data_IF_550402805316
#
_entry.id   IF_550402805316
#
_cell.length_a   1.000
_cell.length_b   1.000
_cell.length_c   1.000
_cell.angle_alpha   90.00
_cell.angle_beta   90.00
_cell.angle_gamma   90.00
#
_symmetry.space_group_name_H-M   'P 1'
#
loop_
_entity.id
_entity.type
_entity.pdbx_description
1 polymer ?
#
# COMPACT_ATOMS: atom_id res chain seq x y z
N UNK A 1 42.73 -38.30 9.05
CA UNK A 1 43.52 -38.74 8.31
C UNK A 1 43.09 -38.75 6.75
N UNK A 2 43.53 -37.55 6.33
CA UNK A 2 44.78 -37.24 5.28
C UNK A 2 43.89 -37.41 4.06
N UNK A 3 44.77 -36.23 2.75
CA UNK A 3 45.19 -35.18 2.97
C UNK A 3 44.61 -34.35 1.75
N UNK A 4 44.85 -32.57 1.45
CA UNK A 4 45.48 -32.25 1.28
C UNK A 4 45.92 -32.04 -0.36
N UNK A 5 45.19 -30.84 -1.17
CA UNK A 5 46.10 -30.57 -2.27
C UNK A 5 45.72 -29.33 -3.09
N UNK A 6 45.66 -28.01 -3.07
CA UNK A 6 46.62 -27.10 -3.56
C UNK A 6 46.52 -26.42 -4.90
N UNK A 7 45.99 -24.95 -4.44
CA UNK A 7 46.61 -23.63 -5.48
C UNK A 7 46.86 -24.02 -7.17
N UNK A 8 46.31 -23.05 -7.74
CA UNK A 8 46.90 -22.30 -8.75
C UNK A 8 45.28 -21.88 -9.55
N UNK A 9 45.25 -20.39 -10.07
CA UNK A 9 46.23 -19.70 -10.61
C UNK A 9 45.72 -18.12 -10.16
N UNK A 10 46.25 -17.37 -9.94
CA UNK A 10 46.56 -15.94 -10.02
C UNK A 10 47.20 -15.15 -11.12
N UNK A 11 46.39 -14.06 -12.40
CA UNK A 11 46.94 -13.55 -13.24
C UNK A 11 46.74 -12.31 -13.65
N UNK A 12 46.30 -11.32 -13.09
CA UNK A 12 47.25 -10.43 -13.38
C UNK A 12 46.60 -8.93 -14.32
N UNK A 13 46.62 -7.81 -14.08
CA UNK A 13 47.31 -6.87 -14.31
C UNK A 13 47.76 -6.41 -15.78
N UNK A 14 47.62 -5.60 -16.89
CA UNK A 14 47.20 -3.90 -16.27
C UNK A 14 46.61 -3.08 -17.61
N UNK A 15 46.08 -1.99 -17.88
CA UNK A 15 46.98 -0.81 -18.57
C UNK A 15 45.27 0.11 -19.25
N UNK A 16 44.96 1.23 -18.69
CA UNK A 16 45.73 2.28 -18.52
C UNK A 16 45.78 3.20 -19.51
N UNK A 17 45.34 4.20 -19.60
CA UNK A 17 45.08 5.95 -20.35
C UNK A 17 45.07 5.97 -21.99
N UNK A 18 44.94 7.30 -22.29
CA UNK A 18 44.63 8.51 -21.47
C UNK A 18 43.80 9.24 -23.15
N UNK A 19 42.98 10.38 -23.04
CA UNK A 19 42.45 11.72 -23.80
C UNK A 19 42.17 11.73 -25.28
N UNK A 20 40.63 12.38 -25.23
CA UNK A 20 40.88 13.01 -26.50
C UNK A 20 39.58 14.15 -25.86
N UNK A 21 40.21 15.38 -26.33
CA UNK A 21 39.51 17.04 -26.19
C UNK A 21 39.42 17.44 -27.50
N UNK A 22 38.40 18.45 -27.93
CA UNK A 22 37.91 19.35 -28.18
C UNK A 22 36.94 19.57 -29.19
N UNK A 23 35.48 20.11 -28.57
CA UNK A 23 35.04 21.41 -29.59
C UNK A 23 34.56 21.07 -30.59
N UNK A 24 33.11 21.06 -31.05
CA UNK A 24 33.02 22.35 -31.94
C UNK A 24 31.40 23.02 -31.35
N UNK A 25 31.58 24.22 -30.80
CA UNK A 25 30.66 24.82 -30.95
C UNK A 25 29.39 25.04 -31.91
N UNK A 26 28.05 24.93 -31.68
CA UNK A 26 26.95 25.63 -32.36
C UNK A 26 26.23 26.09 -31.60
N UNK A 27 25.74 27.74 -31.64
CA UNK A 27 25.33 28.16 -30.66
C UNK A 27 23.53 28.10 -30.38
N UNK A 28 23.14 28.26 -29.05
CA UNK A 28 21.78 28.67 -28.55
C UNK A 28 20.86 29.23 -29.44
N UNK A 29 19.16 28.67 -29.45
CA UNK A 29 17.67 29.79 -29.06
C UNK A 29 17.89 29.59 -27.89
N UNK A 30 18.17 30.80 -26.95
CA UNK A 30 17.46 31.44 -25.90
C UNK A 30 15.81 31.38 -26.18
N UNK A 31 15.25 30.96 -25.32
CA UNK A 31 14.13 30.55 -24.82
C UNK A 31 13.58 31.35 -23.19
N UNK A 32 14.01 32.19 -23.04
CA UNK A 32 13.57 32.72 -21.57
C UNK A 32 12.26 32.10 -21.51
N UNK A 33 11.62 32.21 -20.25
CA UNK A 33 10.69 32.70 -19.75
C UNK A 33 9.39 31.56 -19.95
N UNK A 34 8.92 30.54 -19.13
CA UNK A 34 8.10 31.01 -17.89
C UNK A 34 8.21 29.24 -16.87
N UNK A 35 8.63 30.10 -15.77
CA UNK A 35 7.62 29.15 -14.40
C UNK A 35 7.09 28.02 -14.34
N UNK A 36 7.25 26.81 -14.70
CA UNK A 36 6.43 25.79 -14.00
C UNK A 36 7.32 25.22 -12.89
N UNK A 37 7.23 26.52 -11.72
CA UNK A 37 7.52 25.96 -10.45
C UNK A 37 6.35 24.69 -10.15
N UNK A 38 7.12 23.72 -10.22
CA UNK A 38 6.23 22.55 -9.81
C UNK A 38 5.85 22.91 -8.10
N UNK A 39 5.01 23.07 -7.76
CA UNK A 39 4.62 23.86 -6.51
C UNK A 39 4.16 22.30 -5.79
N UNK A 40 5.68 21.77 -5.40
CA UNK A 40 5.87 21.20 -4.28
C UNK A 40 5.20 21.71 -3.26
N UNK A 41 3.97 22.38 -2.90
CA UNK A 41 3.21 23.38 -1.89
C UNK A 41 1.97 22.09 -1.39
N UNK A 42 2.51 21.86 0.08
CA UNK A 42 1.94 21.44 1.09
C UNK A 42 0.86 20.43 1.24
N UNK A 43 1.57 19.41 0.86
CA UNK A 43 0.91 17.88 1.56
C UNK A 43 1.43 16.87 2.83
N UNK A 44 2.54 17.08 3.06
CA UNK A 44 2.77 16.96 4.73
C UNK A 44 2.03 16.98 5.84
N UNK A 45 1.57 17.96 5.85
CA UNK A 45 0.44 17.68 6.75
C UNK A 45 -0.64 16.88 7.01
N UNK A 46 -1.10 17.06 5.40
CA UNK A 46 -2.25 16.20 5.36
C UNK A 46 -2.19 14.43 5.18
N UNK A 47 -1.13 14.54 4.68
CA UNK A 47 -0.61 12.81 4.21
C UNK A 47 -0.41 12.26 5.92
N UNK A 48 0.23 13.20 6.38
CA UNK A 48 0.62 12.80 7.64
C UNK A 48 -0.31 12.43 8.48
N UNK A 49 -1.61 13.35 8.77
CA UNK A 49 -2.88 12.82 9.50
C UNK A 49 -3.77 11.93 9.19
N UNK A 50 -3.74 11.76 7.54
CA UNK A 50 -4.32 10.62 6.62
C UNK A 50 -3.41 9.32 7.29
N UNK A 51 -2.57 9.16 7.02
CA UNK A 51 -1.43 8.33 7.61
C UNK A 51 -1.90 7.83 9.10
N UNK A 52 -1.77 8.87 10.42
CA UNK A 52 -1.73 8.32 11.31
C UNK A 52 -3.51 7.51 11.45
N UNK A 53 -4.53 8.47 11.19
CA UNK A 53 -6.00 8.05 10.97
C UNK A 53 -6.17 7.07 10.43
N UNK A 54 -5.54 5.86 8.98
CA UNK A 54 -5.42 4.80 8.58
C UNK A 54 -4.45 4.12 9.39
N UNK A 55 -3.19 4.24 10.36
CA UNK A 55 -2.95 3.36 11.15
C UNK A 55 -3.99 3.32 12.49
N UNK A 56 -4.74 4.11 12.91
CA UNK A 56 -5.66 4.04 14.07
C UNK A 56 -6.77 2.87 13.78
N UNK A 57 -7.59 2.71 12.49
CA UNK A 57 -8.46 2.24 11.95
C UNK A 57 -7.82 0.46 11.90
N UNK A 58 -6.67 0.66 11.51
CA UNK A 58 -6.13 -0.69 11.85
C UNK A 58 -6.11 -1.57 12.86
N UNK A 59 -5.31 -0.37 13.66
CA UNK A 59 -4.88 -0.62 15.51
C UNK A 59 -6.60 -1.26 16.27
N UNK A 60 -7.38 0.02 15.51
CA UNK A 60 -8.81 -0.39 16.42
C UNK A 60 -9.75 -1.87 15.68
N UNK A 61 -9.50 -1.91 14.64
CA UNK A 61 -9.64 -3.52 14.02
C UNK A 61 -8.81 -4.49 14.68
N UNK A 62 -7.55 -4.78 15.31
CA UNK A 62 -6.85 -5.66 15.31
C UNK A 62 -7.38 -5.75 16.87
N UNK A 63 -7.24 -4.44 17.68
CA UNK A 63 -7.88 -4.79 19.24
C UNK A 63 -9.39 -5.16 19.59
N UNK A 64 -10.11 -4.48 18.71
CA UNK A 64 -11.81 -4.54 19.28
C UNK A 64 -11.97 -5.80 18.88
N UNK A 65 -12.93 -6.59 19.11
CA UNK A 65 -13.59 -7.60 19.08
C UNK A 65 -15.38 -7.70 18.55
N UNK A 66 -15.75 -9.01 18.00
CA UNK A 66 -16.92 -8.81 17.18
C UNK A 66 -17.53 -7.50 16.53
N UNK A 67 -18.87 -7.26 16.31
CA UNK A 67 -19.64 -6.73 15.48
C UNK A 67 -19.47 -5.22 15.57
N UNK A 68 -19.03 -4.37 15.30
CA UNK A 68 -18.95 -2.56 15.37
C UNK A 68 -19.01 -2.25 14.45
N UNK A 69 -19.58 -0.87 14.68
CA UNK A 69 -18.66 0.64 13.76
C UNK A 69 -17.83 1.53 13.94
N UNK A 70 -16.80 1.59 13.36
CA UNK A 70 -15.96 2.49 13.58
C UNK A 70 -15.95 3.35 14.02
N UNK A 71 -15.01 4.08 14.86
CA UNK A 71 -15.20 5.55 15.64
C UNK A 71 -14.18 6.71 14.45
N UNK A 72 -14.38 5.76 13.35
CA UNK A 72 -13.58 6.42 11.86
C UNK A 72 -14.34 6.82 11.17
N UNK A 73 -14.48 8.25 10.34
CA UNK A 73 -15.02 8.23 8.96
C UNK A 73 -14.02 8.35 8.20
N UNK A 74 -14.42 7.38 6.72
CA UNK A 74 -13.02 7.81 5.67
C UNK A 74 -13.44 8.12 4.45
N UNK A 75 -12.64 8.94 3.61
CA UNK A 75 -12.87 9.23 2.11
C UNK A 75 -12.64 8.20 1.27
N UNK A 76 -13.22 7.99 0.21
CA UNK A 76 -12.75 6.74 -0.97
C UNK A 76 -11.65 6.66 -1.46
N UNK A 77 -10.21 7.49 -1.09
CA UNK A 77 -8.62 7.12 -1.21
C UNK A 77 -8.42 6.55 -0.36
N UNK A 78 -8.71 7.24 1.32
CA UNK A 78 -8.66 6.68 2.62
C UNK A 78 -8.94 5.06 2.60
N UNK A 79 -10.27 4.93 2.28
CA UNK A 79 -10.55 3.41 2.05
C UNK A 79 -10.04 2.57 1.52
N UNK A 80 -9.26 2.82 0.32
CA UNK A 80 -8.85 2.24 -0.73
C UNK A 80 -7.25 1.97 -0.22
N UNK A 81 -6.25 2.60 0.33
CA UNK A 81 -5.09 2.98 1.13
C UNK A 81 -5.51 1.48 2.63
N UNK A 82 -6.47 1.87 3.25
CA UNK A 82 -6.96 1.00 4.18
C UNK A 82 -6.70 -0.18 4.07
N UNK A 83 -7.79 -0.85 2.80
CA UNK A 83 -7.82 -1.75 2.49
C UNK A 83 -6.61 -2.37 1.88
N UNK A 84 -6.02 -1.92 1.24
CA UNK A 84 -4.16 -2.20 0.67
C UNK A 84 -3.55 -2.43 2.27
N UNK A 85 -3.50 -1.88 2.45
CA UNK A 85 -2.54 -1.90 3.98
C UNK A 85 -3.24 -3.01 5.08
N UNK A 86 -4.53 -3.50 5.24
CA UNK A 86 -4.90 -4.10 6.04
C UNK A 86 -4.87 -5.80 4.88
N UNK A 87 -4.61 -6.11 3.86
CA UNK A 87 -4.33 -7.22 2.85
C UNK A 87 -3.22 -7.24 2.95
N UNK A 88 -1.98 -6.08 2.87
CA UNK A 88 -0.43 -6.54 2.27
C UNK A 88 -0.42 -7.04 1.00
N UNK A 89 0.34 -7.68 0.69
CA UNK A 89 0.76 -7.80 -0.54
C UNK A 89 -0.13 -9.93 -1.01
N UNK A 90 0.27 -9.92 -2.24
CA UNK A 90 -0.32 -11.35 -2.53
C UNK A 90 -1.86 -11.82 -1.89
N UNK A 91 -2.44 -10.85 -1.83
CA UNK A 91 -4.22 -10.85 -1.68
C UNK A 91 -5.04 -11.30 -2.81
N UNK A 92 -5.70 -12.11 -2.40
CA UNK A 92 -6.95 -12.83 -3.51
C UNK A 92 -7.84 -12.08 -3.30
N UNK A 93 -8.83 -11.87 -4.41
CA UNK A 93 -10.40 -11.90 -4.77
C UNK A 93 -11.02 -13.16 -4.52
N UNK A 94 -11.95 -13.31 -3.38
CA UNK A 94 -13.07 -14.37 -3.68
C UNK A 94 -14.42 -14.25 -3.84
N UNK A 95 -14.81 -15.26 -3.68
CA UNK A 95 -16.33 -15.89 -4.53
C UNK A 95 -17.04 -15.64 -5.91
N UNK A 96 -18.10 -14.44 -6.08
CA UNK A 96 -18.18 -14.33 -7.63
C UNK A 96 -16.86 -12.86 -8.13
N UNK A 97 -17.04 -12.83 -9.52
CA UNK A 97 -15.96 -11.75 -10.25
C UNK A 97 -16.57 -10.92 -9.33
N UNK A 98 -16.05 -10.16 -8.87
CA UNK A 98 -16.26 -8.48 -8.75
C UNK A 98 -17.51 -8.77 -7.43
N UNK A 99 -17.39 -9.49 -6.90
CA UNK A 99 -17.64 -9.84 -5.31
C UNK A 99 -16.95 -8.32 -4.36
N UNK A 100 -16.14 -7.84 -4.23
CA UNK A 100 -15.56 -6.80 -3.58
C UNK A 100 -15.06 -7.67 -2.49
N UNK A 101 -14.91 -8.65 -1.94
CA UNK A 101 -14.28 -9.66 -0.77
C UNK A 101 -13.27 -10.18 -1.30
N UNK A 102 -12.26 -9.54 -0.62
CA UNK A 102 -10.39 -9.87 -0.52
C UNK A 102 -10.18 -10.25 0.64
N UNK A 103 -9.07 -11.42 0.59
CA UNK A 103 -8.75 -12.04 1.85
C UNK A 103 -7.10 -11.56 1.13
N UNK A 104 -6.69 -11.63 2.70
CA UNK A 104 -4.99 -11.73 3.03
C UNK A 104 -4.29 -12.73 2.31
N UNK A 105 -3.05 -13.25 1.79
CA UNK A 105 -2.12 -13.44 1.63
C UNK A 105 -2.27 -14.96 2.74
N UNK A 106 -2.60 -14.85 4.01
CA UNK A 106 -2.03 -15.67 5.33
C UNK A 106 -3.47 -16.25 5.75
N UNK A 107 -4.98 -15.74 4.99
CA UNK A 107 -6.04 -16.11 4.82
C UNK A 107 -6.74 -15.33 6.82
N UNK A 108 -5.79 -14.18 7.29
CA UNK A 108 -6.31 -13.74 8.21
C UNK A 108 -7.14 -12.65 8.21
N UNK A 109 -7.01 -11.38 7.38
CA UNK A 109 -7.80 -10.71 7.14
C UNK A 109 -8.72 -10.53 5.60
N UNK A 110 -9.49 -10.17 6.16
CA UNK A 110 -10.56 -9.67 4.56
C UNK A 110 -11.22 -8.43 4.68
N UNK A 111 -11.03 -7.69 3.36
CA UNK A 111 -11.08 -6.41 3.14
C UNK A 111 -12.53 -6.45 2.44
N UNK A 112 -13.48 -5.94 2.41
CA UNK A 112 -15.04 -5.94 2.04
C UNK A 112 -15.53 -4.61 1.62
N UNK A 113 -15.73 -4.28 0.46
CA UNK A 113 -16.52 -3.27 -0.53
C UNK A 113 -17.09 -3.63 -1.41
N UNK A 114 -18.13 -4.40 -0.79
CA UNK A 114 -19.25 -5.26 -1.59
C UNK A 114 -20.44 -4.16 -1.69
N UNK A 115 -21.17 -4.07 -2.83
CA UNK A 115 -22.44 -3.43 -2.96
C UNK A 115 -23.23 -2.95 -2.06
N UNK A 116 -23.48 -4.06 -1.28
CA UNK A 116 -24.67 -3.66 -0.15
C UNK A 116 -23.79 -2.56 0.99
N UNK A 117 -22.52 -3.03 1.27
CA UNK A 117 -21.84 -2.21 1.94
C UNK A 117 -22.21 -0.78 1.60
N UNK A 118 -21.44 -0.89 0.23
CA UNK A 118 -21.33 0.70 -0.82
C UNK A 118 -22.49 1.46 -0.63
N UNK A 119 -23.90 0.33 -0.58
CA UNK A 119 -25.44 1.30 -0.96
C UNK A 119 -25.96 1.58 0.76
N UNK A 120 -24.59 1.14 1.79
CA UNK A 120 -25.37 1.24 3.00
C UNK A 120 -27.10 0.53 2.93
N UNK A 121 -26.99 -0.55 2.55
CA UNK A 121 -28.63 -1.14 2.70
C UNK A 121 -28.54 -2.38 3.52
N UNK A 122 -27.29 -2.23 4.72
CA UNK A 122 -27.45 -3.07 6.04
C UNK A 122 -26.41 -2.33 6.70
N UNK A 123 -27.01 -2.45 8.10
CA UNK A 123 -26.54 -2.01 9.55
C UNK A 123 -24.88 -1.52 9.17
N UNK A 124 -24.26 -0.15 9.29
CA UNK A 124 -24.77 0.65 10.24
C UNK A 124 -26.56 1.83 9.23
N UNK A 125 -26.94 1.10 7.64
CA UNK A 125 -27.41 1.79 7.15
C UNK A 125 -26.98 3.31 6.33
N UNK A 126 -25.52 3.04 6.51
CA UNK A 126 -24.58 4.21 5.61
C UNK A 126 -23.89 3.26 4.67
N UNK A 127 -23.54 4.12 3.47
CA UNK A 127 -22.40 3.50 2.43
C UNK A 127 -20.65 3.50 3.94
N UNK A 128 -20.38 2.09 3.67
CA UNK A 128 -19.42 1.76 4.43
C UNK A 128 -18.24 0.49 3.88
N UNK A 129 -17.11 0.24 4.49
CA UNK A 129 -16.41 -0.92 4.30
C UNK A 129 -15.93 -1.90 5.43
N UNK A 130 -15.35 -2.94 5.05
CA UNK A 130 -15.37 -3.75 6.30
C UNK A 130 -13.90 -4.18 6.19
N UNK A 131 -13.43 -3.89 7.63
CA UNK A 131 -12.04 -4.89 7.62
C UNK A 131 -12.83 -5.79 8.52
N UNK A 132 -12.30 -7.21 8.59
CA UNK A 132 -12.71 -8.14 9.35
C UNK A 132 -11.38 -8.90 9.92
N UNK A 133 -11.21 -9.30 10.70
CA UNK A 133 -9.84 -10.25 11.30
C UNK A 133 -10.76 -11.68 11.39
N UNK A 134 -9.65 -12.72 10.77
CA UNK A 134 -10.78 -14.23 10.27
C UNK A 134 -9.74 -14.84 11.08
N UNK A 135 -10.16 -15.69 12.03
CA UNK A 135 -9.32 -17.23 12.24
C UNK A 135 -9.11 -18.20 11.34
N UNK A 136 -7.63 -18.03 10.44
CA UNK A 136 -7.61 -18.54 9.14
C UNK A 136 -7.84 -20.50 9.22
N UNK A 137 -7.93 -21.16 10.26
CA UNK A 137 -8.37 -22.27 10.59
C UNK A 137 -9.70 -22.71 10.68
N UNK A 138 -10.59 -22.04 11.55
CA UNK A 138 -12.23 -22.03 11.64
C UNK A 138 -12.72 -21.17 10.73
N UNK A 139 -11.94 -20.35 10.38
CA UNK A 139 -12.97 -18.88 9.03
C UNK A 139 -13.93 -18.42 10.09
N UNK A 140 -14.16 -18.62 11.48
CA UNK A 140 -14.94 -17.75 11.98
C UNK A 140 -14.22 -16.08 12.23
N UNK A 141 -15.26 -15.10 12.07
CA UNK A 141 -14.49 -13.41 12.19
C UNK A 141 -14.71 -13.37 13.46
N UNK A 142 -13.20 -13.07 14.09
CA UNK A 142 -13.06 -12.28 15.30
C UNK A 142 -13.52 -10.90 15.62
N UNK A 143 -13.27 -10.06 14.72
CA UNK A 143 -13.81 -8.47 14.20
C UNK A 143 -14.31 -8.25 12.97
N UNK A 144 -14.89 -7.38 12.97
CA UNK A 144 -15.93 -7.13 11.80
C UNK A 144 -16.09 -5.46 11.80
N UNK A 145 -15.22 -4.82 11.83
CA UNK A 145 -15.59 -3.24 11.90
C UNK A 145 -15.67 -2.79 10.38
N UNK A 146 -16.87 -1.87 10.61
CA UNK A 146 -17.34 -1.35 9.47
C UNK A 146 -17.25 0.28 9.80
N UNK A 147 -16.76 0.70 8.64
CA UNK A 147 -15.66 1.94 8.64
C UNK A 147 -16.69 2.65 7.78
N UNK A 148 -17.55 3.92 8.18
CA UNK A 148 -17.96 4.65 7.19
C UNK A 148 -17.49 5.48 6.46
N UNK A 149 -17.92 5.21 5.00
CA UNK A 149 -17.46 6.35 4.20
C UNK A 149 -17.97 7.75 4.37
N UNK A 150 -17.17 8.91 3.83
CA UNK A 150 -17.89 10.22 4.11
C UNK A 150 -18.41 10.63 2.40
N UNK A 151 -19.62 11.40 2.52
CA UNK A 151 -20.10 11.62 1.93
C UNK A 151 -19.73 12.43 0.80
#
# INVERSE_FOLDING_TARGET
>A
MSDFAFIKRILAFTAIIIFGVSVWAQSAPKCDTALFEKTSSISAPQEAISDAKIANVLTETIETQGNYTSRYVVNGAEAMEIGQRWLGDAYTQIGKANSGVFVSADGKRRFRIDGNSLMGTHSPYKPHIHLELVNPVTTVVISNNHILLAE
#
